data_IF_032288574407
#
_entry.id   IF_032288574407
#
_cell.length_a   1.000
_cell.length_b   1.000
_cell.length_c   1.000
_cell.angle_alpha   90.00
_cell.angle_beta   90.00
_cell.angle_gamma   90.00
#
_symmetry.space_group_name_H-M   'P 1'
#
loop_
_entity.id
_entity.type
_entity.pdbx_description
1 polymer ?
#
# COMPACT_ATOMS: atom_id res chain seq x y z
N UNK A 1 -0.18 -14.89 9.79
CA UNK A 1 0.18 -14.32 11.09
C UNK A 1 0.28 -12.90 11.77
N UNK A 2 0.05 -12.43 13.13
CA UNK A 2 -0.36 -11.18 13.36
C UNK A 2 1.43 -11.02 14.45
N UNK A 3 2.57 -10.05 13.86
CA UNK A 3 3.12 -9.19 14.68
C UNK A 3 2.85 -7.95 15.21
N UNK A 4 3.00 -7.39 16.80
CA UNK A 4 2.59 -6.60 17.26
C UNK A 4 3.63 -5.86 18.58
N UNK A 5 3.58 -4.62 18.44
CA UNK A 5 4.76 -4.13 18.74
C UNK A 5 3.62 -3.12 19.55
N UNK A 6 2.62 -3.41 19.35
CA UNK A 6 1.58 -2.61 20.74
C UNK A 6 1.41 -3.55 21.43
N UNK A 7 0.95 -3.60 22.56
CA UNK A 7 0.26 -4.83 23.89
C UNK A 7 -1.30 -4.73 23.74
N UNK A 8 -2.11 -3.83 23.98
CA UNK A 8 -3.07 -3.52 24.06
C UNK A 8 -4.01 -3.49 22.89
N UNK A 9 -3.60 -2.60 22.18
CA UNK A 9 -3.71 -2.46 20.52
C UNK A 9 -3.46 -3.65 20.16
N UNK A 10 -2.78 -4.54 20.14
CA UNK A 10 -2.63 -5.84 19.53
C UNK A 10 -3.35 -6.59 19.88
N UNK A 11 -4.24 -6.43 20.74
CA UNK A 11 -5.14 -7.39 21.53
C UNK A 11 -6.72 -6.91 20.83
N UNK A 12 -6.96 -5.53 20.69
CA UNK A 12 -8.04 -5.40 20.08
C UNK A 12 -8.35 -5.34 18.53
N UNK A 13 -6.73 -5.44 18.11
CA UNK A 13 -6.41 -5.61 16.33
C UNK A 13 -7.30 -7.62 16.28
N UNK A 14 -6.88 -8.33 17.31
CA UNK A 14 -6.95 -9.62 17.30
C UNK A 14 -8.48 -9.75 17.24
N UNK A 15 -8.84 -8.77 17.94
CA UNK A 15 -10.22 -9.02 18.55
C UNK A 15 -11.34 -8.67 17.41
N UNK A 16 -10.89 -7.45 16.57
CA UNK A 16 -11.51 -7.05 15.33
C UNK A 16 -11.05 -8.63 14.19
N UNK A 17 -10.18 -8.96 13.92
CA UNK A 17 -9.78 -10.01 13.45
C UNK A 17 -11.13 -11.19 13.35
N UNK A 18 -11.30 -11.50 14.90
CA UNK A 18 -12.56 -12.51 15.12
C UNK A 18 -13.65 -11.79 14.65
N UNK A 19 -14.35 -10.83 14.97
CA UNK A 19 -15.33 -9.95 14.47
C UNK A 19 -15.55 -10.19 12.87
N UNK A 20 -14.48 -9.77 12.26
CA UNK A 20 -14.20 -9.83 10.81
C UNK A 20 -14.21 -11.31 10.47
N UNK A 21 -14.27 -12.48 10.83
CA UNK A 21 -13.74 -13.37 10.39
C UNK A 21 -12.95 -13.92 9.88
N UNK A 22 -11.46 -13.22 10.26
CA UNK A 22 -10.41 -13.65 9.95
C UNK A 22 -9.53 -14.51 10.59
N UNK A 23 -8.82 -15.45 10.08
CA UNK A 23 -8.20 -16.73 10.64
C UNK A 23 -6.88 -15.97 11.08
N UNK A 24 -6.30 -16.30 12.10
CA UNK A 24 -4.97 -15.73 12.65
C UNK A 24 -4.22 -17.51 12.90
N UNK A 25 -3.19 -17.57 12.43
CA UNK A 25 -2.45 -18.32 12.62
C UNK A 25 -1.32 -18.37 13.63
N UNK A 26 -0.75 -17.30 13.38
CA UNK A 26 -0.01 -17.02 14.92
C UNK A 26 -0.11 -15.98 15.12
N UNK A 27 0.06 -15.21 16.56
CA UNK A 27 -0.20 -14.24 16.88
C UNK A 27 1.34 -13.98 18.15
N UNK A 28 2.02 -12.93 18.16
CA UNK A 28 3.00 -12.52 18.49
C UNK A 28 2.75 -10.87 18.94
N UNK A 29 3.10 -10.54 20.21
CA UNK A 29 3.48 -9.25 21.18
C UNK A 29 4.47 -8.85 21.56
N UNK A 30 5.62 -8.21 20.74
CA UNK A 30 6.87 -8.41 20.93
C UNK A 30 6.84 -7.29 22.29
N UNK A 31 6.13 -6.30 22.80
CA UNK A 31 5.98 -5.42 24.01
C UNK A 31 7.20 -4.64 23.33
N UNK A 32 8.09 -4.81 24.54
CA UNK A 32 9.34 -4.22 24.65
C UNK A 32 10.42 -4.37 23.81
N UNK A 33 10.52 -5.35 23.19
CA UNK A 33 11.59 -6.14 22.44
C UNK A 33 12.54 -6.70 22.45
N UNK A 34 13.15 -6.42 23.61
CA UNK A 34 14.30 -6.63 24.48
C UNK A 34 15.09 -7.46 24.27
N UNK A 35 14.65 -9.01 23.57
CA UNK A 35 15.35 -9.98 23.36
C UNK A 35 15.01 -9.78 21.91
N UNK A 36 14.16 -10.94 21.60
CA UNK A 36 13.95 -11.02 19.86
C UNK A 36 12.83 -9.81 19.35
N UNK A 37 13.19 -9.64 18.17
CA UNK A 37 12.48 -8.52 17.21
C UNK A 37 12.21 -9.09 16.37
N UNK A 38 10.92 -8.09 15.45
CA UNK A 38 10.67 -8.50 14.38
C UNK A 38 10.93 -9.40 13.07
N UNK A 39 12.21 -9.26 12.95
CA UNK A 39 13.42 -9.24 12.26
C UNK A 39 13.47 -11.49 12.26
N UNK A 40 13.09 -11.58 13.60
CA UNK A 40 13.51 -13.38 14.14
C UNK A 40 12.28 -13.56 13.47
N UNK A 41 10.85 -13.01 13.95
CA UNK A 41 9.67 -13.68 13.81
C UNK A 41 9.36 -13.54 12.16
N UNK A 42 9.91 -12.47 11.42
CA UNK A 42 9.74 -12.61 9.66
C UNK A 42 10.46 -13.64 9.35
N UNK A 43 11.92 -13.89 10.18
CA UNK A 43 12.94 -15.37 9.59
C UNK A 43 11.87 -16.55 9.85
N UNK A 44 11.52 -16.77 10.54
CA UNK A 44 11.06 -17.82 11.25
C UNK A 44 9.50 -18.01 10.47
N UNK A 45 8.40 -17.08 10.07
CA UNK A 45 7.49 -17.02 9.47
C UNK A 45 7.20 -17.06 7.78
N UNK A 46 8.31 -16.79 7.85
CA UNK A 46 8.80 -16.56 6.19
C UNK A 46 8.66 -18.79 5.33
N UNK A 47 9.18 -19.44 6.74
CA UNK A 47 9.25 -20.74 6.13
C UNK A 47 7.41 -21.34 7.32
N UNK A 48 6.91 -20.59 7.28
CA UNK A 48 5.50 -21.39 8.15
C UNK A 48 4.44 -21.68 7.09
N UNK A 49 4.42 -22.61 6.15
CA UNK A 49 3.41 -22.82 5.20
C UNK A 49 2.14 -22.91 5.56
N UNK A 50 1.47 -22.54 7.48
CA UNK A 50 0.40 -22.39 7.67
C UNK A 50 0.33 -20.85 7.51
N UNK A 51 0.96 -19.72 7.49
CA UNK A 51 1.25 -18.63 7.02
C UNK A 51 0.75 -18.25 5.56
N UNK A 52 -0.68 -17.71 4.80
CA UNK A 52 -1.12 -17.12 3.77
C UNK A 52 -0.35 -15.61 3.59
N UNK A 53 -0.24 -14.95 4.89
CA UNK A 53 0.09 -13.58 4.64
C UNK A 53 0.52 -13.21 5.74
N UNK A 54 1.55 -11.85 6.20
CA UNK A 54 2.15 -11.35 7.70
C UNK A 54 1.56 -10.29 7.61
N UNK A 55 0.94 -9.69 8.66
CA UNK A 55 0.69 -8.51 9.22
C UNK A 55 1.06 -8.23 10.60
N UNK A 56 2.10 -7.00 10.28
CA UNK A 56 2.92 -6.12 11.52
C UNK A 56 2.29 -4.60 11.88
N UNK A 57 2.29 -4.54 12.85
CA UNK A 57 1.90 -3.39 14.01
C UNK A 57 3.43 -2.97 14.01
N UNK A 58 3.84 -1.71 13.35
CA UNK A 58 5.34 -1.31 13.74
C UNK A 58 5.59 -0.17 14.05
N UNK A 59 5.77 0.41 16.22
CA UNK A 59 6.03 1.67 16.05
C UNK A 59 7.69 2.27 15.68
N UNK A 60 8.53 1.12 15.47
CA UNK A 60 9.99 1.28 15.13
C UNK A 60 10.40 0.38 14.44
N UNK A 61 11.43 0.15 13.69
CA UNK A 61 12.69 -0.87 12.63
C UNK A 61 13.94 -1.26 14.05
N UNK A 62 14.05 -2.11 13.94
CA UNK A 62 15.31 -2.90 15.22
C UNK A 62 16.24 -2.98 14.23
N UNK A 63 16.59 -3.20 13.14
CA UNK A 63 17.29 -3.14 11.98
C UNK A 63 16.29 -3.39 10.36
N UNK A 64 16.54 -2.09 10.21
CA UNK A 64 15.51 -1.73 8.33
C UNK A 64 16.63 -2.36 7.74
N UNK A 65 18.01 -2.67 7.44
CA UNK A 65 18.88 -2.97 6.29
C UNK A 65 18.21 -4.71 6.92
N UNK A 66 18.34 -5.78 7.83
CA UNK A 66 17.84 -6.84 7.74
C UNK A 66 15.97 -7.24 7.68
N UNK A 67 15.29 -6.25 8.51
CA UNK A 67 14.38 -6.15 7.38
C UNK A 67 13.60 -5.86 6.28
N UNK A 68 14.40 -5.09 5.41
CA UNK A 68 14.65 -5.28 4.04
C UNK A 68 15.10 -6.43 3.50
N UNK A 69 16.24 -6.91 4.08
CA UNK A 69 16.24 -8.09 3.45
C UNK A 69 15.41 -9.44 3.29
N UNK A 70 14.53 -9.46 4.67
CA UNK A 70 13.79 -9.93 5.19
C UNK A 70 12.54 -10.26 3.82
N UNK A 71 11.73 -8.79 4.21
CA UNK A 71 10.52 -8.68 3.59
C UNK A 71 10.94 -9.37 2.01
N UNK A 72 11.62 -8.45 1.32
CA UNK A 72 11.68 -8.58 0.34
C UNK A 72 12.29 -10.30 -0.84
N UNK A 73 12.76 -10.62 0.47
CA UNK A 73 12.42 -12.16 0.61
C UNK A 73 11.05 -12.80 0.13
N UNK A 74 10.33 -12.40 1.19
CA UNK A 74 9.35 -13.24 1.77
C UNK A 74 8.12 -12.53 1.03
N UNK A 75 8.07 -11.13 0.49
CA UNK A 75 6.93 -10.91 -0.47
C UNK A 75 7.15 -11.50 -2.05
N UNK A 76 8.13 -12.42 -2.32
CA UNK A 76 8.11 -13.06 -3.19
C UNK A 76 6.62 -14.32 -3.48
N UNK A 77 6.51 -14.74 -1.93
CA UNK A 77 6.02 -16.26 -1.98
C UNK A 77 4.55 -15.73 -0.69
N UNK A 78 4.92 -14.64 0.19
CA UNK A 78 4.04 -13.85 1.15
C UNK A 78 3.75 -12.83 1.53
N UNK A 79 2.52 -12.12 1.07
CA UNK A 79 2.15 -11.28 1.23
C UNK A 79 2.60 -10.50 2.83
N UNK A 80 3.20 -9.40 2.93
CA UNK A 80 3.71 -8.32 4.12
C UNK A 80 2.82 -7.43 4.22
N UNK A 81 2.30 -7.10 5.12
CA UNK A 81 0.95 -6.09 5.61
C UNK A 81 1.34 -5.59 6.41
N UNK A 82 2.10 -4.13 6.52
CA UNK A 82 2.15 -3.21 7.99
C UNK A 82 2.00 -2.01 7.57
N UNK A 83 0.98 -1.95 9.30
CA UNK A 83 0.57 -0.47 10.14
C UNK A 83 1.71 -0.08 10.61
N UNK A 84 2.30 1.02 10.19
CA UNK A 84 3.16 2.50 10.90
C UNK A 84 2.45 2.94 11.79
N UNK A 85 2.82 3.02 12.75
CA UNK A 85 2.45 4.12 13.78
C UNK A 85 3.27 5.17 14.14
N UNK A 86 3.01 6.52 14.59
CA UNK A 86 3.65 7.64 14.65
C UNK A 86 4.33 8.54 13.40
N UNK A 87 3.25 8.51 12.45
CA UNK A 87 3.25 9.24 10.85
C UNK A 87 3.83 10.46 10.77
N UNK A 88 2.89 11.28 11.52
CA UNK A 88 2.92 12.94 11.59
C UNK A 88 3.64 13.28 12.56
N UNK A 89 4.23 14.19 12.78
CA UNK A 89 5.12 15.16 13.75
C UNK A 89 4.40 14.50 15.30
N UNK A 90 2.74 14.97 14.96
CA UNK A 90 2.49 14.88 16.78
C UNK A 90 2.24 13.42 17.07
N UNK A 91 1.87 12.30 16.01
CA UNK A 91 2.07 10.90 16.32
C UNK A 91 3.88 10.09 16.61
N UNK A 92 4.58 10.70 15.74
CA UNK A 92 6.02 10.54 16.30
C UNK A 92 6.76 11.06 17.48
N UNK A 93 6.47 12.14 17.56
CA UNK A 93 6.33 12.85 19.67
C UNK A 93 5.86 11.74 20.21
N UNK A 94 4.80 11.49 20.19
CA UNK A 94 4.20 10.41 21.15
C UNK A 94 4.90 8.78 21.21
N UNK A 95 5.12 8.43 20.15
CA UNK A 95 5.92 7.30 19.32
C UNK A 95 7.29 7.00 20.36
N UNK A 96 8.09 8.06 20.01
CA UNK A 96 9.09 9.09 21.23
C UNK A 96 9.17 9.14 22.58
N UNK A 97 8.08 9.28 22.76
CA UNK A 97 8.11 9.35 24.32
C UNK A 97 7.24 8.42 24.64
N UNK A 98 6.88 7.66 24.19
CA UNK A 98 6.51 6.35 24.60
C UNK A 98 7.19 5.20 24.55
N UNK A 99 8.54 4.89 23.73
CA UNK A 99 9.48 4.07 23.16
C UNK A 99 10.78 4.67 23.34
N UNK A 100 11.16 5.87 23.41
CA UNK A 100 12.20 6.16 23.54
C UNK A 100 13.27 6.57 22.35
N UNK A 101 12.49 6.04 21.19
CA UNK A 101 13.25 6.05 19.92
C UNK A 101 13.21 7.33 19.00
N UNK A 102 14.12 7.51 18.27
CA UNK A 102 14.11 8.66 17.55
C UNK A 102 13.24 8.60 16.23
N UNK A 103 12.04 9.54 15.96
CA UNK A 103 11.24 9.23 14.79
C UNK A 103 11.74 9.81 13.61
N UNK A 104 11.74 8.95 12.46
CA UNK A 104 12.00 8.78 10.91
C UNK A 104 11.19 9.61 10.29
N UNK A 105 10.79 10.22 9.42
CA UNK A 105 10.01 10.80 9.08
C UNK A 105 9.29 10.01 8.29
N UNK A 106 7.96 10.34 7.65
CA UNK A 106 7.23 9.29 7.01
C UNK A 106 7.67 9.40 5.81
N UNK A 107 7.78 10.15 5.09
CA UNK A 107 8.20 10.20 3.62
C UNK A 107 9.33 8.87 3.34
N UNK A 108 9.62 8.44 4.57
CA UNK A 108 11.25 7.73 4.38
C UNK A 108 11.09 6.67 4.55
N UNK A 109 9.68 6.01 5.75
CA UNK A 109 9.31 4.59 5.88
C UNK A 109 8.99 4.59 4.79
N UNK A 110 7.81 5.45 4.01
CA UNK A 110 6.84 5.21 2.77
C UNK A 110 7.80 4.94 1.54
N UNK A 111 8.58 4.90 1.33
CA UNK A 111 9.84 4.97 0.45
C UNK A 111 10.83 3.77 0.74
N UNK A 112 10.86 3.34 2.20
CA UNK A 112 11.42 1.96 2.53
C UNK A 112 10.41 0.89 2.16
N UNK A 113 9.39 1.17 3.26
CA UNK A 113 8.37 0.49 3.03
C UNK A 113 8.27 -0.40 1.27
N UNK A 114 7.81 0.76 0.28
CA UNK A 114 8.00 0.20 -1.06
C UNK A 114 8.66 -0.43 -1.59
N UNK A 115 10.22 0.10 -1.44
CA UNK A 115 11.48 -0.95 -1.61
C UNK A 115 11.69 -1.87 -0.90
N UNK A 116 11.06 -2.34 0.15
CA UNK A 116 10.97 -3.77 0.68
C UNK A 116 9.54 -4.49 -0.11
N UNK A 117 9.08 -3.94 -0.62
CA UNK A 117 7.79 -4.96 -1.64
C UNK A 117 6.31 -5.03 -0.19
N UNK A 118 6.30 -4.01 0.73
CA UNK A 118 5.11 -4.49 1.90
C UNK A 118 4.28 -3.73 1.69
N UNK A 119 3.09 -4.49 1.66
CA UNK A 119 2.00 -3.70 1.18
C UNK A 119 1.67 -2.73 2.60
N UNK A 120 1.62 -1.35 2.64
CA UNK A 120 1.80 -0.27 3.72
C UNK A 120 0.35 -0.23 3.96
N UNK A 121 -0.29 0.07 4.67
CA UNK A 121 -1.97 0.43 5.02
C UNK A 121 -1.48 1.33 6.12
N UNK A 122 -2.87 1.83 6.63
CA UNK A 122 -2.46 3.42 7.15
C UNK A 122 -3.21 3.34 8.47
N UNK A 123 -4.71 2.87 7.99
CA UNK A 123 -5.78 2.80 9.08
C UNK A 123 -5.97 1.17 9.51
N UNK A 124 -7.00 0.95 10.81
CA UNK A 124 -7.19 -0.48 10.59
C UNK A 124 -8.27 -0.92 9.82
N UNK A 125 -9.49 0.16 9.18
CA UNK A 125 -9.79 -0.12 8.33
C UNK A 125 -9.07 -0.84 6.92
N UNK A 126 -8.52 -0.21 6.64
CA UNK A 126 -7.91 -0.53 5.19
C UNK A 126 -6.66 -1.78 5.51
N UNK A 127 -6.41 -2.08 7.13
CA UNK A 127 -5.55 -3.47 7.31
C UNK A 127 -6.54 -4.23 7.21
N UNK A 128 -8.01 -4.20 7.50
CA UNK A 128 -9.14 -5.26 7.46
C UNK A 128 -9.20 -5.45 5.95
N UNK A 129 -9.30 -4.25 5.61
CA UNK A 129 -10.03 -4.90 3.51
C UNK A 129 -8.73 -5.19 3.56
N UNK A 130 -7.31 -4.99 3.40
CA UNK A 130 -6.22 -5.69 3.26
C UNK A 130 -6.04 -6.96 3.45
N UNK A 131 -6.36 -7.61 4.45
CA UNK A 131 -6.21 -9.11 5.08
C UNK A 131 -7.24 -10.16 4.82
N UNK A 132 -8.56 -9.68 4.21
CA UNK A 132 -9.65 -9.85 3.58
C UNK A 132 -9.56 -10.35 2.38
N UNK A 133 -8.78 -9.26 1.34
CA UNK A 133 -8.15 -10.05 0.11
C UNK A 133 -7.74 -10.72 0.17
N UNK A 134 -6.79 -10.77 1.34
CA UNK A 134 -5.26 -12.10 1.15
C UNK A 134 -5.53 -12.91 1.58
N UNK A 135 -7.13 -13.09 2.14
CA UNK A 135 -7.36 -14.35 2.91
C UNK A 135 -7.39 -15.87 2.15
N UNK A 136 -8.09 -15.18 0.73
CA UNK A 136 -7.83 -16.54 0.06
C UNK A 136 -6.51 -17.13 -0.84
N UNK A 137 -6.00 -16.17 -0.79
CA UNK A 137 -4.62 -16.60 -1.22
C UNK A 137 -4.53 -16.54 -2.93
N UNK A 138 -6.00 -16.38 -3.74
CA UNK A 138 -5.52 -16.27 -4.82
C UNK A 138 -5.49 -14.71 -5.99
N UNK A 139 -4.70 -15.08 -6.36
CA UNK A 139 -4.24 -13.42 -7.60
C UNK A 139 -4.46 -14.07 -8.48
N UNK A 140 -5.10 -12.25 -9.60
CA UNK A 140 -5.40 -12.18 -10.43
C UNK A 140 -4.10 -12.66 -11.45
N UNK A 141 -4.73 -13.12 -12.43
CA UNK A 141 -3.54 -13.70 -13.71
C UNK A 141 -3.38 -11.92 -14.76
N UNK A 142 -3.52 -11.21 -14.63
CA UNK A 142 -3.39 -9.83 -15.71
C UNK A 142 -4.66 -8.60 -14.25
N UNK A 143 -4.63 -7.73 -15.53
CA UNK A 143 -5.42 -6.43 -14.86
C UNK A 143 -6.76 -6.37 -15.62
N UNK A 144 -7.26 -7.36 -16.60
CA UNK A 144 -8.65 -7.34 -16.86
C UNK A 144 -9.52 -7.47 -15.92
N UNK A 145 -10.66 -6.37 -15.06
CA UNK A 145 -11.60 -7.00 -14.79
C UNK A 145 -13.19 -6.78 -15.04
N UNK A 146 -13.62 -7.85 -14.60
CA UNK A 146 -15.40 -7.98 -15.10
C UNK A 146 -16.18 -7.37 -13.71
N UNK A 147 -17.14 -6.65 -14.00
CA UNK A 147 -18.01 -5.81 -12.72
C UNK A 147 -19.58 -6.25 -13.63
N UNK A 148 -19.93 -7.56 -12.47
CA UNK A 148 -21.50 -7.85 -12.72
C UNK A 148 -22.09 -7.26 -11.47
N UNK A 149 -23.16 -6.39 -11.67
CA UNK A 149 -23.81 -5.70 -10.91
C UNK A 149 -25.37 -5.82 -11.31
N UNK A 150 -26.42 -5.82 -9.86
CA UNK A 150 -27.79 -4.99 -10.11
C UNK A 150 -28.13 -3.68 -10.03
N UNK A 151 -27.19 -2.92 -9.88
CA UNK A 151 -27.09 -1.40 -9.69
C UNK A 151 -26.33 -0.69 -10.53
N UNK A 152 -26.66 -0.49 -11.46
CA UNK A 152 -25.94 0.67 -12.31
C UNK A 152 -24.72 1.74 -12.00
N UNK A 153 -25.56 1.99 -11.25
CA UNK A 153 -24.60 3.62 -10.33
C UNK A 153 -23.45 3.01 -9.51
N UNK A 154 -23.80 1.78 -8.55
CA UNK A 154 -22.44 1.19 -8.16
C UNK A 154 -21.32 0.66 -9.25
N UNK A 155 -21.61 0.10 -10.02
CA UNK A 155 -21.25 -0.75 -11.42
C UNK A 155 -20.44 1.07 -12.05
N UNK A 156 -21.12 2.36 -12.25
CA UNK A 156 -20.34 3.15 -12.83
C UNK A 156 -19.34 3.46 -11.53
N UNK A 157 -19.41 3.92 -10.96
CA UNK A 157 -18.70 3.92 -9.38
C UNK A 157 -17.08 3.21 -9.11
N UNK A 158 -17.75 1.61 -9.54
CA UNK A 158 -16.64 0.51 -9.12
C UNK A 158 -15.67 0.77 -10.73
N UNK A 159 -16.19 1.04 -11.71
CA UNK A 159 -15.20 1.04 -12.77
C UNK A 159 -14.51 2.11 -12.98
N UNK A 160 -14.72 3.09 -12.60
CA UNK A 160 -14.04 4.58 -12.20
C UNK A 160 -12.76 4.17 -11.17
N UNK A 161 -13.35 3.66 -9.78
CA UNK A 161 -12.31 3.29 -9.15
C UNK A 161 -11.19 1.99 -9.82
N UNK A 162 -11.47 1.14 -10.31
CA UNK A 162 -10.85 0.30 -11.18
C UNK A 162 -9.65 0.70 -12.05
N UNK A 163 -9.97 1.94 -13.38
CA UNK A 163 -9.44 3.16 -14.07
C UNK A 163 -8.37 3.54 -12.94
N UNK A 164 -8.76 4.10 -11.72
CA UNK A 164 -8.12 5.23 -10.92
C UNK A 164 -6.86 3.99 -10.12
N UNK A 165 -6.99 2.72 -9.75
CA UNK A 165 -6.04 1.75 -9.40
C UNK A 165 -5.31 1.05 -10.25
N UNK A 166 -5.47 1.86 -11.49
CA UNK A 166 -4.77 1.03 -12.60
C UNK A 166 -5.13 -0.42 -13.61
N UNK A 167 -6.52 -0.78 -13.08
CA UNK A 167 -6.76 -1.66 -13.67
C UNK A 167 -7.36 -1.43 -14.50
N UNK A 168 -7.63 -2.68 -15.93
CA UNK A 168 -8.87 -2.51 -16.64
C UNK A 168 -10.12 -3.03 -16.88
N UNK A 169 -10.94 -2.32 -17.37
CA UNK A 169 -12.01 -2.05 -17.70
C UNK A 169 -13.00 -2.55 -19.27
N UNK A 170 -11.49 -3.44 -19.85
CA UNK A 170 -12.10 -3.34 -21.05
C UNK A 170 -13.97 -4.24 -21.67
N UNK A 171 -13.83 -3.42 -22.68
CA UNK A 171 -15.58 -3.63 -23.42
C UNK A 171 -15.42 -5.39 -23.32
N UNK A 172 -16.49 -5.92 -23.33
CA UNK A 172 -16.51 -6.92 -23.60
C UNK A 172 -16.62 -7.44 -25.09
N UNK A 173 -16.43 -8.64 -25.27
CA UNK A 173 -16.38 -9.62 -26.67
C UNK A 173 -18.07 -9.39 -27.09
N UNK A 174 -17.89 -9.82 -28.57
CA UNK A 174 -19.01 -9.70 -29.19
C UNK A 174 -19.94 -11.01 -28.63
N UNK A 175 -19.46 -12.01 -28.50
CA UNK A 175 -19.60 -13.34 -27.92
C UNK A 175 -19.96 -13.18 -26.74
N UNK A 176 -19.44 -12.75 -25.98
CA UNK A 176 -20.10 -12.53 -23.99
C UNK A 176 -21.02 -11.71 -24.38
N UNK A 177 -21.14 -10.81 -25.06
CA UNK A 177 -22.59 -9.78 -25.22
C UNK A 177 -24.12 -10.61 -25.72
N UNK A 178 -23.34 -11.68 -27.12
CA UNK A 178 -24.58 -12.44 -27.20
C UNK A 178 -24.90 -13.54 -26.20
N UNK A 179 -23.60 -14.56 -25.81
CA UNK A 179 -24.43 -15.38 -24.67
C UNK A 179 -24.92 -14.67 -23.47
N UNK A 180 -24.71 -13.61 -23.00
CA UNK A 180 -25.45 -12.76 -21.84
C UNK A 180 -26.87 -12.20 -22.52
N UNK A 181 -27.11 -11.89 -23.44
CA UNK A 181 -28.19 -11.75 -24.08
C UNK A 181 -29.17 -12.23 -24.65
N UNK A 182 -29.11 -13.92 -23.94
CA UNK A 182 -29.67 -15.03 -24.31
C UNK A 182 -30.55 -15.10 -23.27
N UNK A 183 -30.29 -14.88 -22.01
CA UNK A 183 -30.52 -14.81 -20.51
C UNK A 183 -31.13 -13.69 -19.68
N UNK A 184 -30.18 -12.60 -20.20
CA UNK A 184 -30.42 -11.35 -19.41
C UNK A 184 -31.85 -10.32 -20.22
N UNK A 185 -32.41 -9.73 -19.47
CA UNK A 185 -33.65 -8.86 -20.03
C UNK A 185 -32.62 -7.88 -21.32
N UNK A 186 -33.80 -7.51 -21.94
CA UNK A 186 -33.19 -6.63 -23.12
C UNK A 186 -32.45 -5.17 -22.63
N UNK A 187 -33.71 -5.07 -21.40
CA UNK A 187 -33.01 -3.55 -20.68
C UNK A 187 -31.73 -3.51 -20.27
N UNK A 188 -31.21 -4.80 -19.87
CA UNK A 188 -29.87 -5.29 -19.14
C UNK A 188 -28.55 -4.31 -20.12
N UNK A 189 -28.03 -3.65 -19.57
CA UNK A 189 -26.34 -2.98 -20.20
C UNK A 189 -25.48 -4.13 -19.89
N UNK A 190 -25.32 -4.59 -21.48
CA UNK A 190 -24.49 -5.64 -21.61
C UNK A 190 -23.49 -5.44 -22.05
N UNK A 191 -22.58 -3.91 -20.88
CA UNK A 191 -21.05 -3.39 -21.44
C UNK A 191 -20.22 -4.34 -19.89
N UNK A 192 -19.19 -3.20 -19.88
CA UNK A 192 -18.11 -3.87 -18.72
C UNK A 192 -17.98 -2.05 -17.77
N UNK A 193 -18.91 -2.07 -16.91
CA UNK A 193 -19.96 -3.08 -15.97
C UNK A 193 -20.91 -3.75 -16.77
N UNK A 194 -21.74 -5.21 -16.74
CA UNK A 194 -22.93 -5.25 -16.79
C UNK A 194 -24.15 -5.10 -15.89
N UNK A 195 -25.10 -4.62 -16.29
CA UNK A 195 -26.09 -4.32 -15.09
C UNK A 195 -27.12 -4.89 -15.82
N UNK A 196 -27.47 -5.95 -14.87
CA UNK A 196 -28.56 -6.59 -15.03
C UNK A 196 -30.02 -6.09 -14.32
N UNK A 197 -29.81 -5.29 -14.11
CA UNK A 197 -30.85 -4.50 -13.57
C UNK A 197 -31.90 -4.78 -12.28
N UNK A 198 -32.05 -4.61 -11.18
CA UNK A 198 -33.15 -4.81 -10.32
C UNK A 198 -33.00 -5.73 -9.72
N UNK A 199 -34.04 -6.54 -11.20
CA UNK A 199 -34.40 -7.79 -10.92
C UNK A 199 -33.77 -9.11 -11.31
N UNK A 200 -32.27 -8.94 -10.96
CA UNK A 200 -31.56 -9.77 -11.50
C UNK A 200 -31.49 -11.05 -10.54
N UNK A 201 -31.68 -12.14 -11.04
CA UNK A 201 -32.13 -13.47 -10.21
C UNK A 201 -30.59 -13.97 -9.62
N UNK A 202 -30.57 -15.22 -8.38
CA UNK A 202 -29.30 -16.14 -8.58
C UNK A 202 -28.82 -16.30 -9.46
N UNK A 203 -29.69 -17.20 -10.97
CA UNK A 203 -29.40 -17.45 -12.50
C UNK A 203 -28.71 -16.43 -12.62
N UNK A 204 -29.15 -15.63 -13.16
CA UNK A 204 -28.41 -14.70 -13.77
C UNK A 204 -26.97 -14.17 -13.48
N UNK A 205 -26.51 -14.25 -11.58
CA UNK A 205 -25.10 -14.29 -11.14
C UNK A 205 -24.69 -15.40 -11.41
N UNK A 206 -25.05 -16.57 -11.20
CA UNK A 206 -24.39 -17.20 -11.67
C UNK A 206 -23.88 -17.75 -13.45
N UNK A 207 -24.58 -17.59 -14.27
CA UNK A 207 -24.38 -17.29 -15.73
C UNK A 207 -23.95 -16.12 -15.93
N UNK A 208 -23.78 -15.58 -15.89
CA UNK A 208 -22.95 -14.07 -16.49
C UNK A 208 -21.47 -14.02 -15.45
N UNK A 209 -21.53 -14.36 -14.23
CA UNK A 209 -19.91 -14.63 -13.56
C UNK A 209 -19.38 -15.66 -14.14
N UNK A 210 -19.73 -16.54 -14.21
CA UNK A 210 -19.07 -17.86 -14.76
C UNK A 210 -18.74 -17.04 -16.82
N UNK A 211 -19.63 -16.86 -17.50
CA UNK A 211 -19.36 -16.45 -18.96
C UNK A 211 -18.07 -15.13 -18.51
N UNK A 212 -18.40 -14.01 -18.13
CA UNK A 212 -17.47 -12.93 -17.93
C UNK A 212 -16.30 -13.26 -17.46
N UNK A 213 -15.67 -14.41 -16.43
CA UNK A 213 -14.77 -14.95 -16.16
C UNK A 213 -14.16 -15.68 -16.93
N UNK A 214 -14.70 -16.50 -18.20
CA UNK A 214 -13.87 -15.98 -19.51
C UNK A 214 -13.08 -15.84 -20.13
N UNK A 215 -12.91 -14.52 -19.76
CA UNK A 215 -11.89 -13.26 -20.55
C UNK A 215 -11.56 -12.17 -19.29
N UNK A 216 -12.27 -12.56 -18.55
CA UNK A 216 -11.67 -11.41 -17.20
C UNK A 216 -10.63 -12.41 -16.40
N UNK A 217 -9.62 -11.85 -15.68
CA UNK A 217 -8.76 -11.96 -14.85
C UNK A 217 -9.30 -12.37 -13.57
N UNK A 218 -10.14 -11.22 -12.70
CA UNK A 218 -11.29 -10.91 -11.85
C UNK A 218 -12.41 -11.13 -11.90
N UNK A 219 -13.48 -10.87 -11.03
CA UNK A 219 -14.41 -9.95 -10.99
C UNK A 219 -15.27 -9.50 -9.38
N UNK A 220 -15.29 -8.16 -9.68
CA UNK A 220 -16.25 -7.56 -9.06
C UNK A 220 -17.81 -7.99 -9.07
N UNK A 221 -18.37 -8.52 -8.41
CA UNK A 221 -20.01 -8.94 -8.29
C UNK A 221 -20.58 -7.90 -7.12
N UNK A 222 -21.38 -7.43 -7.52
CA UNK A 222 -22.05 -6.23 -7.02
C UNK A 222 -23.69 -6.35 -6.71
N UNK A 223 -23.94 -6.97 -5.16
CA UNK A 223 -25.56 -7.12 -5.23
C UNK A 223 -26.03 -6.44 -4.04
N UNK A 224 -27.27 -5.36 -5.18
CA UNK A 224 -28.04 -4.75 -3.91
C UNK A 224 -29.02 -5.72 -3.42
N UNK A 225 -29.26 -5.86 -2.60
CA UNK A 225 -30.39 -6.89 -2.09
C UNK A 225 -32.02 -5.84 -2.84
N UNK A 226 -32.36 -6.14 -3.20
CA UNK A 226 -33.91 -5.33 -3.68
C UNK A 226 -35.33 -5.24 -2.80
N UNK A 227 -36.23 -4.14 -2.98
CA UNK A 227 -36.71 -4.35 -1.99
C UNK A 227 -38.31 -5.19 -1.77
N UNK A 228 -38.23 -6.01 -3.08
CA UNK A 228 -38.86 -7.32 -3.45
C UNK A 228 -38.11 -8.06 -4.43
N UNK A 229 -37.80 -9.33 -3.49
CA UNK A 229 -37.02 -10.45 -4.48
C UNK A 229 -37.63 -11.31 -4.29
N UNK A 230 -37.61 -12.33 -5.29
CA UNK A 230 -38.44 -13.47 -5.47
C UNK A 230 -37.77 -14.80 -4.88
N UNK A 231 -36.24 -15.07 -4.54
CA UNK A 231 -35.85 -15.90 -3.80
C UNK A 231 -35.05 -15.58 -2.32
N UNK A 232 -34.59 -16.56 -1.86
CA UNK A 232 -33.35 -16.28 -0.73
C UNK A 232 -32.57 -15.38 -1.56
N UNK A 233 -32.03 -14.82 -0.48
CA UNK A 233 -30.30 -14.31 -0.72
C UNK A 233 -29.53 -14.65 -1.09
N UNK A 234 -29.21 -15.99 -0.19
CA UNK A 234 -28.55 -16.95 -0.22
C UNK A 234 -28.25 -18.16 -1.40
N UNK A 235 -29.30 -17.26 -1.93
CA UNK A 235 -29.40 -18.18 -3.58
C UNK A 235 -28.40 -17.55 -4.82
N UNK A 236 -28.32 -15.96 -4.31
CA UNK A 236 -27.27 -15.79 -5.17
C UNK A 236 -25.85 -15.43 -4.36
N UNK A 237 -25.15 -16.58 -3.22
CA UNK A 237 -23.89 -16.62 -2.77
C UNK A 237 -23.58 -18.31 -3.21
N UNK A 238 -25.03 -19.17 -3.34
CA UNK A 238 -24.29 -19.99 -3.62
C UNK A 238 -24.15 -20.23 -5.20
N UNK A 239 -24.89 -19.67 -6.51
CA UNK A 239 -24.56 -19.49 -7.53
C UNK A 239 -23.20 -18.73 -7.50
N UNK A 240 -22.69 -17.85 -7.22
CA UNK A 240 -21.09 -17.63 -6.74
C UNK A 240 -20.17 -18.09 -6.73
N UNK A 241 -20.85 -19.10 -5.45
CA UNK A 241 -20.02 -20.26 -4.61
C UNK A 241 -19.32 -21.72 -5.88
N UNK A 242 -20.96 -21.98 -6.81
CA UNK A 242 -20.67 -22.89 -8.09
C UNK A 242 -19.69 -22.23 -8.53
N UNK A 243 -19.54 -21.30 -9.38
CA UNK A 243 -18.35 -20.15 -9.98
C UNK A 243 -17.28 -20.58 -9.13
N UNK A 244 -16.62 -20.18 -7.93
CA UNK A 244 -15.68 -20.26 -7.86
C UNK A 244 -15.27 -21.39 -7.39
N UNK A 245 -16.05 -22.04 -7.28
CA UNK A 245 -15.40 -23.45 -7.25
C UNK A 245 -14.92 -24.49 -8.88
N UNK A 246 -15.64 -23.82 -9.46
CA UNK A 246 -14.81 -24.21 -10.94
C UNK A 246 -14.02 -23.04 -11.26
N UNK A 247 -13.95 -21.79 -10.76
CA UNK A 247 -12.67 -21.04 -11.29
C UNK A 247 -11.82 -20.76 -9.83
N UNK A 248 -10.82 -21.78 -10.21
CA UNK A 248 -10.07 -21.23 -8.44
C UNK A 248 -9.05 -20.93 -8.77
N UNK A 249 -8.72 -20.04 -9.87
CA UNK A 249 -7.21 -19.24 -10.26
C UNK A 249 -7.71 -17.41 -10.42
N UNK A 250 -8.60 -17.38 -10.56
CA UNK A 250 -9.77 -16.28 -10.48
C UNK A 250 -9.91 -15.45 -9.37
N UNK A 251 -9.60 -14.28 -9.01
CA UNK A 251 -10.35 -13.76 -7.61
C UNK A 251 -11.90 -13.27 -7.77
N UNK A 252 -12.48 -13.31 -7.27
CA UNK A 252 -13.91 -13.30 -6.87
C UNK A 252 -13.96 -12.05 -5.33
N UNK A 253 -14.43 -10.85 -5.96
CA UNK A 253 -14.84 -9.87 -4.69
C UNK A 253 -16.43 -9.52 -4.67
N UNK A 254 -17.32 -9.63 -3.39
CA UNK A 254 -18.74 -9.38 -3.83
C UNK A 254 -18.46 -7.84 -2.74
N UNK A 255 -19.75 -7.34 -3.70
CA UNK A 255 -20.33 -5.86 -2.90
C UNK A 255 -21.58 -5.84 -2.65
N UNK A 256 -21.99 -5.34 -1.10
CA UNK A 256 -23.36 -5.82 -0.83
C UNK A 256 -24.19 -4.55 -0.67
N UNK A 257 -23.57 -3.08 -1.19
CA UNK A 257 -24.33 -2.00 -1.23
C UNK A 257 -25.05 -1.72 0.35
N UNK A 258 -24.79 -2.85 1.23
CA UNK A 258 -25.93 -2.78 2.34
C UNK A 258 -24.90 -3.05 3.83
N UNK A 259 -25.54 -2.53 4.93
CA UNK A 259 -24.50 -2.76 6.15
C UNK A 259 -25.46 -3.48 7.25
N UNK A 260 -26.76 -4.05 6.61
CA UNK A 260 -28.40 -4.80 7.50
C UNK A 260 -27.11 -5.97 7.26
N UNK A 261 -28.16 -6.37 9.19
CA UNK A 261 -27.97 -7.95 8.91
C UNK A 261 -28.64 -8.73 8.08
N UNK A 262 -29.77 -8.16 7.15
CA UNK A 262 -30.21 -8.44 6.59
C UNK A 262 -29.07 -9.43 5.14
N UNK A 263 -27.88 -9.07 4.64
CA UNK A 263 -27.02 -9.34 4.06
C UNK A 263 -25.98 -10.88 4.70
N UNK A 264 -26.30 -11.25 5.72
CA UNK A 264 -25.29 -11.86 6.18
C UNK A 264 -25.73 -13.38 5.84
N UNK A 265 -27.55 -14.09 5.07
CA UNK A 265 -27.27 -15.12 4.34
C UNK A 265 -26.59 -15.07 3.09
N UNK A 266 -26.18 -13.76 2.89
CA UNK A 266 -25.16 -13.96 1.02
C UNK A 266 -23.80 -14.04 2.11
N UNK A 267 -23.72 -13.29 2.62
CA UNK A 267 -22.08 -12.99 3.47
C UNK A 267 -21.16 -14.40 3.98
N UNK A 268 -22.04 -14.95 4.81
CA UNK A 268 -22.05 -15.63 5.42
C UNK A 268 -21.26 -17.15 4.96
N UNK A 269 -21.70 -17.63 4.03
CA UNK A 269 -21.34 -18.43 3.14
C UNK A 269 -20.28 -18.11 2.52
N UNK A 270 -19.90 -16.88 1.65
CA UNK A 270 -18.72 -16.27 0.89
C UNK A 270 -17.52 -16.66 2.03
N UNK A 271 -17.73 -15.96 3.06
CA UNK A 271 -16.81 -15.60 3.87
C UNK A 271 -16.19 -17.02 4.59
N UNK A 272 -17.10 -18.12 4.36
CA UNK A 272 -16.43 -19.74 4.89
C UNK A 272 -15.42 -19.94 4.42
N UNK A 273 -15.57 -19.85 3.00
CA UNK A 273 -14.30 -20.06 1.53
C UNK A 273 -13.30 -19.28 1.47
N UNK A 274 -13.92 -17.95 2.24
CA UNK A 274 -12.39 -16.82 1.86
C UNK A 274 -12.80 -15.92 0.70
N UNK A 275 -14.29 -15.72 0.20
CA UNK A 275 -14.46 -14.85 -0.42
C UNK A 275 -14.72 -13.43 0.15
N UNK A 276 -13.81 -12.37 0.10
CA UNK A 276 -14.39 -11.29 0.74
C UNK A 276 -15.56 -10.23 0.44
N UNK A 277 -15.94 -9.80 0.91
CA UNK A 277 -17.26 -9.09 0.83
C UNK A 277 -17.16 -7.51 1.15
N UNK A 278 -17.76 -6.39 1.18
CA UNK A 278 -17.38 -5.04 1.09
C UNK A 278 -18.42 -4.59 0.85
N UNK A 279 -19.16 -3.43 1.86
CA UNK A 279 -20.19 -2.60 1.28
C UNK A 279 -19.77 -1.75 0.34
N UNK A 280 -18.97 -1.16 0.02
CA UNK A 280 -19.10 -0.05 -0.51
C UNK A 280 -17.90 -0.33 -1.85
N UNK A 281 -18.15 -0.28 -3.13
CA UNK A 281 -17.50 -0.53 -4.32
C UNK A 281 -16.22 -0.19 -4.73
N UNK A 282 -15.78 1.13 -4.31
CA UNK A 282 -14.09 1.61 -4.11
C UNK A 282 -13.14 0.86 -3.18
N UNK A 283 -14.16 0.36 -1.91
CA UNK A 283 -13.13 -0.77 -0.97
C UNK A 283 -13.01 -2.08 -1.76
N UNK A 284 -14.11 -2.72 -2.45
CA UNK A 284 -14.07 -3.95 -2.89
C UNK A 284 -13.05 -3.72 -4.35
N UNK A 285 -12.72 -2.70 -4.84
CA UNK A 285 -11.86 -2.15 -5.73
C UNK A 285 -9.95 -2.31 -5.47
N UNK A 286 -10.29 -1.24 -4.27
CA UNK A 286 -8.68 -1.39 -3.51
C UNK A 286 -8.23 -2.87 -2.66
N UNK A 287 -9.42 -3.36 -2.46
CA UNK A 287 -9.22 -5.12 -1.84
C UNK A 287 -8.47 -5.47 -3.32
N UNK A 288 -9.08 -5.59 -4.37
CA UNK A 288 -8.73 -6.14 -5.53
C UNK A 288 -7.07 -5.62 -6.10
N UNK A 289 -6.92 -4.30 -6.13
CA UNK A 289 -5.88 -3.69 -6.45
C UNK A 289 -4.46 -4.03 -5.57
N UNK A 290 -4.73 -4.67 -3.98
CA UNK A 290 -3.72 -5.40 -3.32
C UNK A 290 -3.46 -6.74 -3.69
N UNK A 291 -4.21 -6.98 -3.96
CA UNK A 291 -4.05 -8.88 -4.78
C UNK A 291 -3.42 -8.63 -6.51
N UNK A 292 -3.25 -7.69 -7.25
CA UNK A 292 -2.67 -7.21 -8.02
C UNK A 292 -1.26 -6.55 -7.65
N UNK A 293 -0.99 -5.99 -6.43
CA UNK A 293 0.60 -5.44 -6.45
C UNK A 293 0.88 -6.96 -5.71
N UNK A 294 0.48 -7.90 -4.83
CA UNK A 294 1.18 -8.85 -4.42
C UNK A 294 1.36 -10.04 -5.62
N UNK A 295 0.55 -9.90 -7.14
CA UNK A 295 0.94 -10.34 -7.91
C UNK A 295 2.15 -10.09 -8.35
N UNK A 296 2.19 -8.71 -8.50
CA UNK A 296 3.63 -8.23 -9.01
C UNK A 296 4.78 -8.31 -8.36
N UNK A 297 4.73 -7.90 -7.09
CA UNK A 297 5.33 -8.86 -6.36
C UNK A 297 5.99 -9.72 -6.44
N UNK A 298 5.20 -11.05 -7.01
CA UNK A 298 5.71 -12.65 -6.65
C UNK A 298 6.16 -12.55 -8.18
N UNK A 299 5.89 -11.91 -9.16
CA UNK A 299 6.47 -11.78 -10.51
C UNK A 299 7.53 -11.33 -11.08
N UNK A 300 7.71 -9.88 -9.87
CA UNK A 300 9.38 -8.71 -10.18
C UNK A 300 10.24 -9.86 -9.67
N UNK A 301 11.05 -10.07 -10.81
CA UNK A 301 12.32 -10.67 -10.83
C UNK A 301 13.31 -10.20 -10.09
N UNK A 302 12.96 -9.66 -9.15
CA UNK A 302 13.92 -8.72 -7.85
C UNK A 302 14.24 -7.41 -9.05
N UNK A 303 13.16 -6.62 -9.34
CA UNK A 303 13.43 -5.00 -9.28
C UNK A 303 14.49 -5.01 -8.46
N UNK A 304 15.55 -4.73 -8.99
CA UNK A 304 17.21 -4.43 -8.33
C UNK A 304 16.38 -3.25 -8.63
N UNK A 305 16.47 -2.47 -7.59
CA UNK A 305 16.50 -1.06 -7.42
C UNK A 305 18.00 -0.53 -8.22
N UNK A 306 17.97 -0.06 -9.51
CA UNK A 306 19.04 -0.15 -10.37
C UNK A 306 19.84 0.27 -9.44
N UNK A 307 21.43 0.03 -9.44
CA UNK A 307 22.58 -0.41 -8.76
C UNK A 307 22.75 1.00 -8.86
N UNK A 308 22.60 2.18 -8.44
CA UNK A 308 23.67 3.48 -8.33
C UNK A 308 24.81 3.04 -8.35
N UNK A 309 25.76 3.01 -9.48
CA UNK A 309 27.41 2.83 -8.62
C UNK A 309 27.46 4.13 -7.52
N UNK A 310 27.30 3.19 -6.22
CA UNK A 310 27.83 3.96 -5.03
C UNK A 310 29.47 3.93 -4.90
N UNK A 311 30.02 5.15 -4.45
CA UNK A 311 31.53 4.53 -4.81
C UNK A 311 31.34 4.83 -2.73
N UNK A 312 30.98 3.61 -2.18
CA UNK A 312 30.88 3.73 -0.85
C UNK A 312 31.91 3.79 -0.26
N UNK A 313 33.10 3.64 -0.73
CA UNK A 313 34.38 4.12 -0.16
C UNK A 313 34.67 5.77 0.03
N UNK A 314 34.53 6.29 -1.17
CA UNK A 314 34.00 7.76 -1.04
C UNK A 314 33.23 8.31 0.30
N UNK A 315 31.66 7.70 0.31
CA UNK A 315 30.80 8.36 0.84
C UNK A 315 31.46 8.06 2.57
N UNK A 316 32.25 6.84 2.93
CA UNK A 316 32.75 6.42 4.32
C UNK A 316 33.97 7.23 4.89
N UNK A 317 34.75 7.21 3.56
CA UNK A 317 35.91 8.19 3.97
C UNK A 317 35.57 9.69 4.05
N UNK A 318 34.32 10.33 3.79
CA UNK A 318 33.98 11.50 4.51
C UNK A 318 33.22 11.72 5.56
N UNK A 319 32.92 10.51 6.09
CA UNK A 319 31.88 9.87 7.34
C UNK A 319 33.48 9.72 8.46
N UNK A 320 34.16 9.13 8.14
CA UNK A 320 35.51 8.70 8.86
C UNK A 320 36.37 9.99 9.63
N UNK A 321 36.50 11.15 8.25
CA UNK A 321 37.16 12.10 8.65
C UNK A 321 36.05 13.04 9.76
N UNK A 322 35.08 13.11 9.86
CA UNK A 322 33.95 13.69 10.72
C UNK A 322 34.01 13.26 11.67
N UNK A 323 34.07 11.83 12.09
CA UNK A 323 34.20 11.41 13.23
C UNK A 323 35.51 11.12 14.03
N UNK A 324 36.82 11.26 13.10
CA UNK A 324 38.26 11.60 13.14
C UNK A 324 37.83 13.23 13.93
N UNK A 325 37.52 14.09 13.91
CA UNK A 325 37.52 15.55 14.40
C UNK A 325 36.34 15.44 15.21
N UNK A 326 35.94 14.70 15.96
CA UNK A 326 34.66 14.30 16.93
C UNK A 326 33.20 14.92 16.53
N UNK A 327 32.93 15.32 15.27
CA UNK A 327 31.34 15.84 15.36
C UNK A 327 31.15 15.31 14.93
N UNK A 328 29.23 15.20 15.08
CA UNK A 328 28.29 14.59 14.71
C UNK A 328 27.66 15.36 13.88
N UNK A 329 27.82 16.26 13.45
CA UNK A 329 27.32 16.47 11.57
C UNK A 329 28.12 17.14 10.69
N UNK A 330 27.73 17.09 9.59
CA UNK A 330 28.27 17.24 8.11
C UNK A 330 28.26 18.91 7.81
N UNK A 331 29.40 19.03 6.96
CA UNK A 331 29.08 20.51 6.24
C UNK A 331 28.55 20.54 5.16
N UNK A 332 27.97 21.53 4.36
CA UNK A 332 27.56 21.28 3.36
C UNK A 332 27.98 20.80 2.23
N UNK A 333 29.38 20.64 1.67
CA UNK A 333 29.90 20.24 0.98
C UNK A 333 30.46 19.34 1.09
N UNK A 334 30.87 18.03 2.60
CA UNK A 334 30.75 17.17 3.17
C UNK A 334 29.68 16.37 2.77
N UNK A 335 28.50 16.79 3.01
CA UNK A 335 26.92 16.33 2.77
C UNK A 335 26.98 16.47 1.16
N UNK A 336 27.61 17.41 0.28
CA UNK A 336 27.22 17.21 -1.21
C UNK A 336 28.26 16.32 -1.72
N UNK A 337 29.50 15.97 -1.22
CA UNK A 337 30.68 15.03 -1.78
C UNK A 337 29.86 13.85 -1.04
N UNK A 338 29.61 13.55 -0.17
CA UNK A 338 28.78 11.94 -0.02
C UNK A 338 27.35 11.87 -0.84
N UNK A 339 26.30 12.53 -0.85
CA UNK A 339 25.34 12.56 -1.64
C UNK A 339 25.89 12.01 -2.99
N UNK A 340 26.72 12.69 -3.19
CA UNK A 340 27.37 12.64 -5.29
C UNK A 340 28.13 11.13 -5.10
N UNK A 341 28.59 10.79 -3.72
CA UNK A 341 29.39 9.35 -3.73
C UNK A 341 27.99 8.07 -4.47
N UNK A 342 26.33 8.44 -4.12
CA UNK A 342 25.75 8.09 -4.18
C UNK A 342 24.71 8.39 -5.56
N UNK A 343 25.61 9.31 -6.67
CA UNK A 343 24.87 9.52 -7.74
C UNK A 343 23.85 10.25 -7.46
N UNK A 344 23.55 11.26 -6.18
CA UNK A 344 22.20 11.83 -6.01
C UNK A 344 23.42 13.47 -6.01
N UNK A 345 22.60 13.93 -7.61
CA UNK A 345 22.87 15.50 -7.96
C UNK A 345 22.37 16.95 -6.47
N UNK A 346 23.29 17.61 -6.54
CA UNK A 346 23.70 18.36 -5.58
C UNK A 346 23.40 19.75 -6.46
N UNK A 347 22.79 20.77 -5.79
CA UNK A 347 22.60 22.10 -6.18
C UNK A 347 24.25 22.65 -6.72
N UNK A 348 24.64 23.40 -7.44
CA UNK A 348 25.74 24.26 -7.26
C UNK A 348 26.11 25.41 -5.63
N UNK A 349 27.07 25.57 -5.39
CA UNK A 349 27.04 25.92 -4.02
C UNK A 349 28.48 26.55 -4.14
N UNK A 350 28.77 27.71 -3.71
CA UNK A 350 30.04 28.36 -2.90
C UNK A 350 30.14 28.69 -1.50
N UNK A 351 31.16 28.74 -0.83
CA UNK A 351 31.01 29.43 0.70
C UNK A 351 31.69 31.19 0.69
N UNK A 352 31.16 31.71 0.76
CA UNK A 352 31.14 33.06 0.70
C UNK A 352 31.99 33.48 2.26
N UNK A 353 33.37 34.54 1.10
CA UNK A 353 34.16 34.85 2.69
C UNK A 353 33.83 36.27 2.97
N UNK A 354 33.59 36.97 1.43
CA UNK A 354 33.22 38.04 1.18
C UNK A 354 32.33 38.57 0.48
N UNK A 355 31.20 39.54 0.13
CA UNK A 355 30.29 39.93 -0.86
C UNK A 355 30.32 40.13 -2.21
N UNK A 356 31.80 40.04 -2.64
CA UNK A 356 32.32 40.09 -4.09
C UNK A 356 32.26 38.77 -4.42
N UNK A 357 32.45 38.03 -3.62
CA UNK A 357 32.63 36.12 -3.81
C UNK A 357 31.07 35.85 -4.34
N UNK A 358 30.03 36.60 -3.69
CA UNK A 358 28.74 36.21 -3.35
C UNK A 358 27.64 36.88 -5.02
N UNK A 359 28.56 37.53 -5.22
CA UNK A 359 28.04 38.27 -6.26
C UNK A 359 28.17 37.74 -7.54
N UNK A 360 29.81 37.15 -7.98
CA UNK A 360 30.10 36.06 -8.91
C UNK A 360 28.79 35.02 -8.56
N UNK A 361 29.06 34.35 -8.18
CA UNK A 361 28.42 33.03 -7.89
C UNK A 361 26.97 33.06 -8.35
N UNK A 362 26.16 34.53 -8.03
CA UNK A 362 25.04 34.82 -8.67
C UNK A 362 24.68 34.79 -10.01
N UNK A 363 26.31 35.04 -10.43
CA UNK A 363 26.43 35.48 -12.22
C UNK A 363 26.58 34.19 -12.99
N UNK A 364 26.86 33.22 -11.94
CA UNK A 364 27.29 32.24 -12.44
C UNK A 364 26.25 30.79 -11.91
N UNK A 365 25.35 31.00 -11.29
CA UNK A 365 24.50 29.81 -10.52
C UNK A 365 22.94 30.54 -11.47
N UNK A 366 22.98 31.65 -11.13
CA UNK A 366 21.79 32.28 -11.85
C UNK A 366 20.72 32.38 -10.49
N UNK A 367 19.72 33.58 -10.42
CA UNK A 367 19.37 33.57 -9.01
C UNK A 367 17.71 32.59 -9.37
N UNK A 368 16.68 32.42 -8.47
CA UNK A 368 16.76 32.90 -7.41
C UNK A 368 17.82 31.74 -5.99
N UNK A 369 18.83 32.63 -5.20
CA UNK A 369 20.18 32.37 -4.74
C UNK A 369 19.03 32.07 -3.10
N UNK A 370 19.77 30.92 -2.66
CA UNK A 370 19.59 30.67 -0.91
C UNK A 370 20.61 30.72 -0.24
N UNK A 371 20.71 32.05 0.83
CA UNK A 371 22.27 32.20 1.35
C UNK A 371 22.29 31.47 2.80
N UNK A 372 22.52 30.74 3.39
CA UNK A 372 22.56 29.70 4.88
C UNK A 372 23.94 30.07 5.33
N UNK A 373 24.25 30.19 6.87
CA UNK A 373 25.04 29.93 7.43
C UNK A 373 25.45 28.33 7.55
N UNK A 374 26.19 28.04 7.33
CA UNK A 374 27.08 26.56 7.17
C UNK A 374 27.58 26.31 8.76
N UNK A 375 26.68 25.35 9.59
CA UNK A 375 27.42 25.21 10.95
C UNK A 375 27.01 24.07 11.34
N UNK A 376 27.82 22.91 11.34
CA UNK A 376 27.74 21.45 11.74
C UNK A 376 26.86 21.55 12.92
N UNK A 377 26.84 21.72 14.09
CA UNK A 377 26.20 22.07 15.20
C UNK A 377 25.13 22.71 15.42
N UNK A 378 24.51 23.74 14.32
CA UNK A 378 23.26 24.43 14.00
C UNK A 378 22.02 23.77 13.11
N UNK A 379 21.59 22.91 14.26
CA UNK A 379 20.53 22.30 13.77
C UNK A 379 18.76 23.39 13.74
N UNK A 380 17.43 23.13 12.98
CA UNK A 380 16.74 24.45 12.58
C UNK A 380 16.79 25.76 12.51
N UNK A 381 18.37 25.55 11.67
CA UNK A 381 18.98 27.04 10.80
C UNK A 381 17.99 27.68 10.01
N UNK A 382 16.66 27.37 9.78
CA UNK A 382 15.45 28.36 9.49
C UNK A 382 14.97 28.94 10.64
N UNK A 383 14.52 28.63 11.83
CA UNK A 383 14.02 29.10 13.65
C UNK A 383 15.31 29.55 13.91
N UNK A 384 16.39 29.63 13.48
CA UNK A 384 17.74 30.72 13.96
C UNK A 384 18.01 32.13 12.76
N UNK A 385 16.89 32.20 11.96
CA UNK A 385 17.05 32.71 11.06
C UNK A 385 18.55 33.39 10.40
N UNK A 386 19.16 31.80 10.01
CA UNK A 386 20.52 31.07 9.93
C UNK A 386 19.90 30.90 8.30
N UNK A 387 18.67 30.93 7.30
CA UNK A 387 18.82 30.86 6.02
C UNK A 387 17.85 32.21 5.52
N UNK A 388 18.31 32.07 4.36
CA UNK A 388 17.87 33.82 3.72
C UNK A 388 17.68 33.13 2.31
N UNK A 389 16.36 33.43 1.90
CA UNK A 389 15.73 32.30 0.36
C UNK A 389 14.84 33.58 -0.37
N UNK A 390 14.84 33.00 -1.57
CA UNK A 390 14.69 34.38 -2.56
C UNK A 390 16.04 35.72 -3.46
N UNK A 391 16.97 35.17 -3.03
CA UNK A 391 17.75 36.26 -3.49
C UNK A 391 18.07 35.88 -4.77
N UNK A 392 17.56 37.23 -5.34
CA UNK A 392 17.54 37.64 -6.51
C UNK A 392 18.38 38.86 -7.43
N UNK A 393 18.95 39.72 -6.53
CA UNK A 393 19.78 40.85 -6.64
C UNK A 393 21.19 40.31 -6.00
N UNK A 394 22.46 40.72 -6.69
CA UNK A 394 23.49 41.11 -5.90
C UNK A 394 22.96 42.34 -4.36
N UNK A 395 22.24 43.31 -4.51
CA UNK A 395 21.90 43.99 -3.78
C UNK A 395 21.55 43.43 -2.45
N UNK A 396 20.64 42.47 -2.76
CA UNK A 396 19.65 41.78 -1.78
C UNK A 396 20.58 40.72 -1.33
N UNK A 397 21.64 40.13 -1.95
CA UNK A 397 23.16 39.35 -1.57
C UNK A 397 23.83 39.99 -0.47
N UNK A 398 23.87 41.47 -0.64
CA UNK A 398 24.84 42.57 0.29
C UNK A 398 24.57 42.99 1.39
N UNK A 399 22.86 42.73 1.41
CA UNK A 399 22.10 42.89 2.89
C UNK A 399 21.89 41.92 3.39
N UNK A 400 21.94 40.74 2.78
CA UNK A 400 21.50 39.42 3.53
C UNK A 400 22.48 38.54 4.68
#
# INVERSE_FOLDING_TARGET
>A
AFVSQSGSLGETLLECFGDAGLGVSRFVNLGNRSGLTENDFLAHLAEDDQCGAIFLYLESFSDPREFRRLVTRIVKTKPVVVLKAGRTEAGAAAVASHTGSLASPDAIVDAFLRQCGALRVTTIEETLTALRALERGILPAGDRIAILTNAGGAGIIAADACVRSGLEVPPLSDHLREGLAEFLPPEAGLGNPVDMIATASSDHYEMGLELLLGEANAAIVIFRPPLVFHEPVEAVSAGILRVAEKQTDKPILVCTLSHSEAVEPLTAPLRSVGIPTYVMPETAVAALSILCHARDLRHSGGSATPERSADRSRAGSVLDRVRREGRTGLFFDEGAEFLAAYGISVCPYAYLESGDDGAQFLAEAGPPLVLKVDAPDLAHRFEQNAVITGIETERALCEA
#
